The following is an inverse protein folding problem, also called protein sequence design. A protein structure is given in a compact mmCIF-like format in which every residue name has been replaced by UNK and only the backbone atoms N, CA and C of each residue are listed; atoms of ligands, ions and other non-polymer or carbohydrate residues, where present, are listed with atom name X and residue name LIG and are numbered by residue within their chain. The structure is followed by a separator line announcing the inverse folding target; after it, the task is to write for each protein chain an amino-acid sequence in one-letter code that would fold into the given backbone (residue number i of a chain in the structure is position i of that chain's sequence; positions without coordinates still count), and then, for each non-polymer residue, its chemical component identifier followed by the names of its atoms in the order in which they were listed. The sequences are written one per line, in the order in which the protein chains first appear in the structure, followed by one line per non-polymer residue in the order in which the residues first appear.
data_IF_824742516500
#
_entry.id   IF_824742516500
#
_cell.length_a   1.000
_cell.length_b   1.000
_cell.length_c   1.000
_cell.angle_alpha   90.00
_cell.angle_beta   90.00
_cell.angle_gamma   90.00
#
_symmetry.space_group_name_H-M   'P 1'
#
loop_
_entity.id
_entity.type
_entity.pdbx_description
1 polymer ?
#
# COMPACT_ATOMS: atom_id res chain seq x y z
N UNK A 1 4.74 13.64 8.44
CA UNK A 1 5.18 12.48 9.38
C UNK A 1 5.56 12.66 10.56
N UNK A 2 6.29 13.78 10.55
CA UNK A 2 6.99 14.01 12.07
C UNK A 2 6.20 14.93 13.40
N UNK A 3 5.24 14.99 12.86
CA UNK A 3 3.74 15.12 13.95
C UNK A 3 3.19 14.50 14.15
N UNK A 4 2.44 13.44 13.50
CA UNK A 4 1.08 12.41 13.73
C UNK A 4 1.92 11.54 13.79
N UNK A 5 3.32 10.92 13.51
CA UNK A 5 3.80 9.80 14.03
C UNK A 5 3.48 8.62 12.72
N UNK A 6 4.61 8.23 12.67
CA UNK A 6 4.36 6.66 11.76
C UNK A 6 3.13 5.69 11.53
N UNK A 7 3.10 5.35 12.45
CA UNK A 7 1.57 4.26 12.67
C UNK A 7 0.75 4.56 13.00
N UNK A 8 -0.06 5.58 12.67
CA UNK A 8 -1.33 6.04 12.72
C UNK A 8 -1.30 6.43 11.20
N UNK A 9 -0.45 7.31 10.67
CA UNK A 9 -0.63 7.08 9.15
C UNK A 9 -1.00 5.58 8.18
N UNK A 10 0.18 5.04 8.84
CA UNK A 10 0.29 3.53 8.04
C UNK A 10 -1.35 2.93 8.33
N UNK A 11 -1.75 3.02 9.27
CA UNK A 11 -3.29 2.30 9.69
C UNK A 11 -4.11 3.42 9.02
N UNK A 12 -4.19 4.32 8.24
CA UNK A 12 -5.12 5.18 7.48
C UNK A 12 -4.80 5.38 6.43
N UNK A 13 -3.78 4.99 5.84
CA UNK A 13 -3.61 4.49 4.33
C UNK A 13 -3.86 3.05 4.10
N UNK A 14 -3.84 1.94 5.41
CA UNK A 14 -4.73 0.40 4.91
C UNK A 14 -6.16 0.63 5.01
N UNK A 15 -6.21 2.01 5.77
CA UNK A 15 -8.08 1.91 5.32
C UNK A 15 -8.79 2.59 3.99
N UNK A 16 -7.77 3.56 3.98
CA UNK A 16 -8.13 4.37 2.25
C UNK A 16 -7.82 2.68 1.40
N UNK A 17 -7.09 2.53 1.24
CA UNK A 17 -6.66 1.47 0.33
C UNK A 17 -7.15 0.02 0.73
N UNK A 18 -8.10 -0.09 1.71
CA UNK A 18 -8.87 -1.44 1.89
C UNK A 18 -10.44 -0.78 0.90
N UNK A 19 -10.85 0.28 1.22
CA UNK A 19 -12.09 0.66 0.88
C UNK A 19 -11.94 1.03 -1.00
N UNK A 20 -11.08 1.37 -1.07
CA UNK A 20 -10.64 1.71 -2.61
C UNK A 20 -10.77 0.10 -3.69
N UNK A 21 -10.35 -0.73 -3.09
CA UNK A 21 -10.13 -1.93 -3.38
C UNK A 21 -11.37 -2.63 -2.91
N UNK A 22 -12.09 -2.56 -2.08
CA UNK A 22 -13.16 -3.32 -1.49
C UNK A 22 -14.40 -3.07 -2.10
N UNK A 23 -13.91 -1.29 -2.64
CA UNK A 23 -15.59 -0.80 -3.52
C UNK A 23 -15.47 -0.96 -4.95
N UNK A 24 -14.17 -1.43 -5.58
CA UNK A 24 -13.74 -1.89 -6.66
C UNK A 24 -14.42 -3.75 -7.02
N UNK A 25 -13.96 -4.33 -5.68
CA UNK A 25 -14.11 -5.52 -5.91
C UNK A 25 -15.61 -5.89 -5.97
N UNK A 26 -16.83 -4.68 -5.50
CA UNK A 26 -17.97 -4.77 -4.89
C UNK A 26 -18.30 -4.82 -6.89
N UNK A 27 -17.73 -3.39 -7.04
CA UNK A 27 -18.49 -3.05 -8.78
C UNK A 27 -18.47 -4.24 -9.34
N UNK A 28 -16.83 -5.00 -9.66
CA UNK A 28 -17.06 -5.92 -10.48
C UNK A 28 -17.67 -7.09 -9.94
N UNK A 29 -17.84 -7.18 -8.61
CA UNK A 29 -19.11 -8.70 -8.36
C UNK A 29 -20.37 -8.00 -9.32
N UNK A 30 -20.75 -7.23 -8.78
CA UNK A 30 -22.23 -6.70 -9.75
C UNK A 30 -22.53 -6.70 -10.82
N UNK A 31 -21.59 -6.47 -11.82
CA UNK A 31 -20.93 -6.05 -13.39
C UNK A 31 -20.93 -4.81 -13.29
N UNK A 32 -20.15 -4.22 -14.16
CA UNK A 32 -20.65 -2.45 -14.76
C UNK A 32 -20.74 -2.54 -15.91
N UNK A 33 -21.85 -2.51 -16.17
CA UNK A 33 -22.52 -2.31 -17.36
C UNK A 33 -22.66 -0.66 -18.08
N UNK A 34 -22.40 0.24 -16.85
CA UNK A 34 -22.58 1.38 -17.31
C UNK A 34 -21.21 2.13 -17.10
N UNK A 35 -21.15 3.23 -18.63
CA UNK A 35 -19.72 4.37 -18.50
C UNK A 35 -19.61 4.65 -16.79
N UNK A 36 -20.71 5.11 -15.91
CA UNK A 36 -20.32 5.44 -15.37
C UNK A 36 -19.62 4.99 -13.78
N UNK A 37 -20.19 3.28 -13.89
CA UNK A 37 -19.49 2.55 -12.80
C UNK A 37 -18.01 1.87 -13.07
N UNK A 38 -17.83 2.04 -14.38
CA UNK A 38 -16.21 1.68 -15.11
C UNK A 38 -15.31 3.35 -14.71
N UNK A 39 -15.74 4.35 -14.71
CA UNK A 39 -15.06 5.69 -14.08
C UNK A 39 -15.42 5.81 -12.48
N UNK A 40 -16.04 5.20 -11.85
CA UNK A 40 -15.81 4.93 -10.96
C UNK A 40 -14.95 4.29 -9.93
N UNK A 41 -14.89 2.70 -10.85
CA UNK A 41 -13.85 2.22 -10.48
C UNK A 41 -12.59 2.34 -11.01
N UNK A 42 -12.24 3.43 -11.61
CA UNK A 42 -11.55 3.88 -12.40
C UNK A 42 -10.72 5.08 -11.32
N UNK A 43 -11.81 5.81 -10.36
CA UNK A 43 -11.70 6.44 -10.02
C UNK A 43 -11.36 6.46 -7.97
N UNK A 44 -11.76 5.08 -7.52
CA UNK A 44 -11.36 4.18 -6.80
C UNK A 44 -9.73 3.65 -7.06
N UNK A 45 -9.14 3.17 -7.71
CA UNK A 45 -8.20 2.74 -7.70
C UNK A 45 -7.07 4.23 -8.05
N UNK A 46 -7.69 5.21 -8.48
CA UNK A 46 -6.67 6.27 -7.75
C UNK A 46 -6.82 6.79 -6.47
N UNK A 47 -7.80 6.67 -5.96
CA UNK A 47 -8.09 6.67 -4.15
C UNK A 47 -6.94 5.57 -3.57
N UNK A 48 -7.12 4.52 -4.14
CA UNK A 48 -6.53 3.18 -3.72
C UNK A 48 -4.39 4.04 -3.69
N UNK A 49 -4.45 4.38 -4.80
CA UNK A 49 -2.92 4.82 -5.06
C UNK A 49 -2.71 5.93 -4.65
N UNK A 50 -3.20 6.69 -4.22
CA UNK A 50 -3.10 8.15 -3.17
C UNK A 50 -2.70 7.21 -1.59
N UNK A 51 -3.81 6.36 -1.07
CA UNK A 51 -3.75 5.61 0.10
C UNK A 51 -2.27 5.03 0.32
N UNK A 52 -1.92 4.31 -0.53
CA UNK A 52 -0.38 3.68 -1.15
C UNK A 52 0.30 4.94 -1.14
N UNK A 53 0.56 5.84 -1.65
CA UNK A 53 1.65 7.02 -1.93
C UNK A 53 2.03 7.75 -0.93
N UNK A 54 0.97 7.66 0.23
CA UNK A 54 1.69 8.72 1.39
C UNK A 54 1.31 7.73 2.73
N UNK A 55 1.55 6.52 2.35
CA UNK A 55 1.65 5.37 3.75
C UNK A 55 2.63 4.50 3.35
N UNK A 56 2.18 2.96 2.71
CA UNK A 56 3.18 2.23 2.50
C UNK A 56 4.03 2.02 1.77
N UNK A 57 4.26 2.98 0.66
CA UNK A 57 5.25 3.93 -0.35
C UNK A 57 6.45 4.03 0.64
N UNK A 58 6.25 5.04 1.29
CA UNK A 58 7.70 5.61 1.76
C UNK A 58 7.24 4.86 2.96
N UNK A 59 6.37 5.03 4.53
CA UNK A 59 6.64 4.77 5.43
C UNK A 59 7.50 2.95 5.45
N UNK A 60 6.99 2.12 4.83
CA UNK A 60 8.00 0.66 4.97
C UNK A 60 8.86 0.55 4.72
N UNK A 61 9.73 1.62 3.86
CA UNK A 61 11.25 1.85 4.40
C UNK A 61 11.75 2.44 5.20
N UNK A 62 11.05 3.37 5.96
CA UNK A 62 11.48 4.11 7.48
C UNK A 62 11.58 3.04 7.99
N UNK A 63 10.28 2.49 8.45
CA UNK A 63 10.14 1.63 9.75
C UNK A 63 11.02 0.60 9.38
N UNK A 64 11.40 -0.03 8.12
CA UNK A 64 12.33 -0.91 8.50
C UNK A 64 14.51 -0.50 8.66
N UNK A 65 13.79 0.96 8.44
CA UNK A 65 15.56 1.45 9.03
C UNK A 65 15.10 1.93 10.54
N UNK A 66 14.10 1.52 11.46
CA UNK A 66 14.14 2.40 12.60
C UNK A 66 14.10 1.00 13.32
N UNK A 67 13.24 0.13 13.02
CA UNK A 67 13.14 -1.45 13.72
C UNK A 67 14.20 -1.92 14.06
N UNK A 68 15.23 -2.02 12.95
CA UNK A 68 16.62 -2.71 12.46
C UNK A 68 17.64 -2.37 13.76
N UNK A 69 18.49 -3.30 14.82
CA UNK A 69 19.26 -3.08 15.32
C UNK A 69 20.33 -2.29 14.48
N UNK A 70 21.24 -1.37 15.85
CA UNK A 70 22.29 -0.82 14.70
C UNK A 70 23.78 -2.20 14.37
N UNK A 71 23.84 -3.06 15.46
CA UNK A 71 24.28 -4.07 14.76
C UNK A 71 23.61 -5.18 13.45
N UNK A 72 24.49 -5.05 12.57
CA UNK A 72 23.32 -5.55 11.69
C UNK A 72 22.69 -5.29 10.89
N UNK A 73 22.36 -3.64 10.80
CA UNK A 73 21.25 -3.07 10.10
C UNK A 73 21.02 -3.60 8.63
N UNK A 74 22.41 -3.27 7.97
CA UNK A 74 22.33 -3.70 6.45
C UNK A 74 22.04 -5.16 5.97
N UNK A 75 22.30 -6.07 6.96
CA UNK A 75 21.65 -7.28 6.65
C UNK A 75 20.26 -7.15 6.95
N UNK A 76 19.82 -6.88 8.18
CA UNK A 76 18.29 -6.44 7.88
C UNK A 76 17.72 -5.72 7.04
N UNK A 77 17.65 -4.99 6.37
CA UNK A 77 17.93 -3.95 5.06
C UNK A 77 17.58 -4.92 3.92
N UNK A 78 18.48 -5.47 4.19
CA UNK A 78 19.27 -6.76 2.74
C UNK A 78 17.94 -7.27 2.61
N UNK A 79 17.67 -7.90 4.18
CA UNK A 79 16.37 -9.25 3.99
C UNK A 79 15.10 -8.28 3.67
N UNK A 80 14.71 -7.22 3.72
CA UNK A 80 13.73 -6.66 3.69
C UNK A 80 13.81 -6.04 2.38
N UNK A 81 14.44 -5.69 2.19
CA UNK A 81 14.50 -5.39 0.08
C UNK A 81 14.15 -7.18 -0.65
N UNK A 82 14.85 -8.17 -0.26
CA UNK A 82 14.62 -9.23 -0.62
C UNK A 82 13.52 -9.79 -0.56
N UNK A 83 12.54 -9.49 0.57
CA UNK A 83 10.86 -9.96 0.71
C UNK A 83 10.49 -9.16 0.20
N UNK A 84 10.92 -7.86 -0.24
CA UNK A 84 9.77 -7.11 -1.25
C UNK A 84 10.17 -7.74 -2.66
N UNK A 85 10.80 -7.38 -3.35
CA UNK A 85 11.03 -8.23 -4.78
C UNK A 85 10.61 -9.23 -4.89
N UNK A 86 10.65 -10.60 -3.59
CA UNK A 86 9.86 -11.44 -3.89
C UNK A 86 8.20 -11.44 -3.87
N UNK A 87 8.01 -10.64 -3.17
CA UNK A 87 6.42 -10.74 -3.11
C UNK A 87 6.15 -9.52 -4.83
N UNK A 88 6.97 -8.49 -5.12
CA UNK A 88 6.35 -8.54 -6.74
C UNK A 88 6.83 -8.91 -7.37
N UNK A 89 7.77 -9.97 -7.48
CA UNK A 89 7.68 -11.19 -8.30
C UNK A 89 6.84 -11.80 -8.30
N UNK A 90 6.13 -12.64 -7.48
CA UNK A 90 4.90 -12.99 -7.22
C UNK A 90 3.61 -12.35 -7.98
N UNK A 91 3.64 -11.36 -7.82
CA UNK A 91 2.32 -10.44 -8.04
C UNK A 91 2.30 -9.89 -9.61
N UNK A 92 3.82 -9.81 -10.37
CA UNK A 92 4.44 -9.84 -11.60
C UNK A 92 3.88 -10.99 -12.44
N UNK A 93 3.91 -12.20 -12.07
CA UNK A 93 3.89 -13.20 -12.77
C UNK A 93 2.25 -13.93 -12.89
#
# INVERSE_FOLDING_TARGET
VDRIGRKPILYAGFVVMAVGLGVVGLLMHLGMATQTERLLAVAMLLFFVVGFAFSAGPLVWTLCSEIQPLKGRDFGIGVSTVTNWIGTFLVGV
#
